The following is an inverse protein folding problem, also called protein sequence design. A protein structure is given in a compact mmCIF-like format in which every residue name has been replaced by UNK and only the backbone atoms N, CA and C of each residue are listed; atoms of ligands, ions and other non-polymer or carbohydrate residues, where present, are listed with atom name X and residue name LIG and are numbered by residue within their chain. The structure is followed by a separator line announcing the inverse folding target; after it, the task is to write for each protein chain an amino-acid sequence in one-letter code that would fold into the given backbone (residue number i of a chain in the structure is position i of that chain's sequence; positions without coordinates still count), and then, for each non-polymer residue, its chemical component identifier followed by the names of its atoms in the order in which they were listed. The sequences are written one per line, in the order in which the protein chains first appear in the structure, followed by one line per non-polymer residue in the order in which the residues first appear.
data_IF_863393449262
#
_entry.id   IF_863393449262
#
_cell.length_a   1.000
_cell.length_b   1.000
_cell.length_c   1.000
_cell.angle_alpha   90.00
_cell.angle_beta   90.00
_cell.angle_gamma   90.00
#
_symmetry.space_group_name_H-M   'P 1'
#
loop_
_entity.id
_entity.type
_entity.pdbx_description
1 polymer ?
#
# COMPACT_ATOMS: atom_id res chain seq x y z
N UNK A 1 -11.03 -37.05 8.28
CA UNK A 1 -10.59 -36.19 7.37
C UNK A 1 -11.17 -34.71 6.94
N UNK A 2 -10.38 -33.81 7.35
CA UNK A 2 -10.99 -32.30 7.67
C UNK A 2 -9.98 -31.81 6.25
N UNK A 3 -11.52 -31.50 5.70
CA UNK A 3 -11.75 -30.74 4.30
C UNK A 3 -10.75 -29.53 4.06
N UNK A 4 -9.68 -29.83 3.69
CA UNK A 4 -9.18 -28.03 2.99
C UNK A 4 -9.71 -27.38 2.47
N UNK A 5 -9.84 -26.32 3.13
CA UNK A 5 -10.60 -24.84 2.75
C UNK A 5 -9.77 -24.20 1.35
N UNK A 6 -10.03 -24.67 0.27
CA UNK A 6 -9.23 -23.75 -0.77
C UNK A 6 -9.44 -22.13 -0.39
N UNK A 7 -8.20 -21.49 -0.49
CA UNK A 7 -7.50 -20.16 -0.14
C UNK A 7 -8.11 -19.92 -1.36
N UNK A 8 -9.18 -19.42 -1.49
CA UNK A 8 -9.62 -18.16 -2.84
C UNK A 8 -8.88 -17.12 -2.69
N UNK A 9 -7.68 -16.90 -4.20
CA UNK A 9 -6.66 -15.90 -3.97
C UNK A 9 -8.02 -14.75 -4.35
N UNK A 10 -7.88 -14.13 -3.07
CA UNK A 10 -8.71 -12.56 -3.15
C UNK A 10 -7.97 -11.46 -4.27
N UNK A 11 -8.76 -11.23 -4.83
CA UNK A 11 -8.62 -10.20 -6.22
C UNK A 11 -8.25 -8.72 -4.78
N UNK A 12 -7.86 -7.94 -5.31
CA UNK A 12 -7.79 -6.26 -4.60
C UNK A 12 -8.19 -5.36 -5.68
N UNK A 13 -8.56 -5.67 -6.98
CA UNK A 13 -9.31 -4.46 -7.83
C UNK A 13 -7.91 -4.52 -8.77
N UNK A 14 -8.30 -3.75 -10.06
CA UNK A 14 -7.26 -3.41 -11.12
C UNK A 14 -6.16 -2.21 -10.51
N UNK A 15 -4.83 -2.03 -10.31
CA UNK A 15 -4.17 -0.76 -10.23
C UNK A 15 -4.42 0.03 -11.34
N UNK A 16 -4.20 1.40 -10.62
CA UNK A 16 -4.08 2.68 -11.29
C UNK A 16 -3.64 3.70 -10.66
N UNK A 17 -2.30 4.44 -11.47
CA UNK A 17 -1.33 4.68 -10.70
C UNK A 17 -2.10 6.40 -11.39
N UNK A 18 -1.73 7.37 -9.57
CA UNK A 18 -2.24 8.94 -10.41
C UNK A 18 -1.01 9.91 -10.14
N UNK A 19 -0.09 9.68 -9.15
CA UNK A 19 1.31 10.16 -9.51
C UNK A 19 2.24 9.34 -9.35
N UNK A 20 3.33 9.42 -9.75
CA UNK A 20 4.84 8.60 -9.56
C UNK A 20 6.29 9.54 -9.55
N UNK A 21 7.08 9.59 -8.52
CA UNK A 21 7.92 10.02 -8.33
C UNK A 21 8.84 9.17 -7.83
N UNK A 22 9.17 7.38 -8.46
CA UNK A 22 10.08 6.63 -7.17
C UNK A 22 10.74 5.67 -8.43
N UNK A 23 11.50 5.36 -8.02
CA UNK A 23 12.83 3.90 -8.67
C UNK A 23 11.54 3.10 -8.62
N UNK A 24 12.09 1.93 -9.94
CA UNK A 24 11.33 1.00 -9.81
C UNK A 24 11.00 0.01 -9.23
N UNK A 25 12.53 -0.23 -8.25
CA UNK A 25 12.48 -1.18 -6.86
C UNK A 25 11.52 -1.13 -6.07
N UNK A 26 11.25 0.43 -5.74
CA UNK A 26 10.88 0.79 -4.39
C UNK A 26 9.31 1.07 -4.81
N UNK A 27 8.68 1.29 -6.48
CA UNK A 27 7.35 1.01 -6.78
C UNK A 27 6.93 -0.42 -6.62
N UNK A 28 7.66 -1.30 -6.90
CA UNK A 28 7.12 -2.69 -7.11
C UNK A 28 7.43 -3.38 -5.61
N UNK A 29 8.60 -2.37 -4.67
CA UNK A 29 8.00 -2.97 -2.81
C UNK A 29 6.87 -2.44 -2.64
N UNK A 30 6.70 -0.87 -2.88
CA UNK A 30 5.35 -0.85 -2.33
C UNK A 30 4.01 -1.04 -3.12
N UNK A 31 4.26 -1.36 -4.33
CA UNK A 31 2.54 -2.02 -5.00
C UNK A 31 2.08 -3.64 -4.14
N UNK A 32 3.37 -4.13 -3.84
CA UNK A 32 3.48 -5.65 -3.47
C UNK A 32 3.14 -5.94 -2.25
N UNK A 33 3.47 -4.43 -1.33
CA UNK A 33 2.79 -4.54 0.15
C UNK A 33 1.73 -4.13 -0.10
N UNK A 34 1.18 -2.85 -0.57
CA UNK A 34 -0.36 -2.92 -0.37
C UNK A 34 -0.94 -4.17 -1.15
N UNK A 35 -0.70 -4.63 -2.00
CA UNK A 35 -1.64 -5.53 -2.33
C UNK A 35 -1.72 -6.91 -1.51
N UNK A 36 -0.60 -7.26 -0.60
CA UNK A 36 -0.69 -8.32 0.66
C UNK A 36 -1.66 -7.48 1.84
N UNK A 37 -1.00 -6.76 1.64
CA UNK A 37 -2.07 -5.83 2.96
C UNK A 37 -3.57 -5.38 2.56
N UNK A 38 -3.69 -5.45 1.80
CA UNK A 38 -5.39 -5.21 1.30
C UNK A 38 -5.79 -6.48 1.21
N UNK A 39 -4.90 -7.49 0.60
CA UNK A 39 -5.53 -8.64 0.80
C UNK A 39 -5.98 -9.39 1.96
N UNK A 40 -4.66 -9.08 2.77
CA UNK A 40 -4.92 -9.35 4.46
C UNK A 40 -6.64 -8.81 5.34
N UNK A 41 -6.97 -7.97 4.80
CA UNK A 41 -8.06 -6.56 5.40
C UNK A 41 -9.03 -7.38 4.16
N UNK A 42 -9.29 -7.79 3.39
CA UNK A 42 -10.40 -8.49 2.82
C UNK A 42 -10.45 -10.26 3.15
N UNK A 43 -9.24 -10.75 3.71
CA UNK A 43 -9.08 -11.85 4.33
C UNK A 43 -9.80 -11.98 5.78
N UNK A 44 -10.07 -10.49 6.09
CA UNK A 44 -9.93 -10.61 7.80
C UNK A 44 -9.01 -10.74 8.96
N UNK A 45 -7.43 -11.08 8.69
CA UNK A 45 -6.71 -10.92 8.86
C UNK A 45 -6.48 -9.53 9.31
N UNK A 46 -6.65 -8.32 8.91
CA UNK A 46 -6.87 -6.38 9.49
C UNK A 46 -8.27 -6.51 9.19
N UNK A 47 -8.34 -5.48 10.34
CA UNK A 47 -9.96 -4.90 10.46
C UNK A 47 -9.71 -3.72 10.07
N UNK A 48 -8.80 -2.74 9.96
CA UNK A 48 -9.07 -1.35 9.52
C UNK A 48 -7.47 -0.84 8.63
N UNK A 49 -8.42 -0.11 7.74
CA UNK A 49 -7.05 0.85 6.70
C UNK A 49 -6.06 1.60 7.67
N UNK A 50 -5.78 1.42 8.89
CA UNK A 50 -5.04 1.94 9.70
C UNK A 50 -3.87 1.14 9.48
N UNK A 51 -4.32 -0.54 9.85
CA UNK A 51 -3.05 -1.56 9.95
C UNK A 51 -2.78 -1.75 8.48
N UNK A 52 -3.67 -1.75 7.42
CA UNK A 52 -2.84 -1.79 6.30
C UNK A 52 -1.68 -0.22 6.12
N UNK A 53 -1.91 0.35 6.06
CA UNK A 53 -0.85 1.54 6.14
C UNK A 53 0.57 1.64 7.24
N UNK A 54 0.23 0.62 8.08
CA UNK A 54 1.28 0.43 9.09
C UNK A 54 2.20 -0.87 8.71
N UNK A 55 1.12 -1.81 7.92
CA UNK A 55 2.13 -2.84 7.29
C UNK A 55 3.21 -2.31 5.97
N UNK A 56 2.76 -1.45 5.34
CA UNK A 56 3.41 -0.91 3.95
C UNK A 56 4.42 -0.06 4.87
N UNK A 57 4.44 0.76 5.59
CA UNK A 57 4.98 1.97 6.09
C UNK A 57 6.32 0.83 6.99
N UNK A 58 5.97 -0.30 7.35
CA UNK A 58 7.32 -1.14 8.50
C UNK A 58 7.78 -1.69 6.91
N UNK A 59 7.26 -2.80 6.11
CA UNK A 59 7.96 -3.69 5.19
C UNK A 59 8.92 -2.05 4.20
N UNK A 60 8.54 -0.63 4.03
CA UNK A 60 9.40 0.21 3.27
C UNK A 60 10.28 1.04 4.40
N UNK A 61 9.76 0.93 5.64
CA UNK A 61 10.92 1.43 6.65
C UNK A 61 12.35 0.27 6.77
N UNK A 62 12.08 -0.91 6.38
CA UNK A 62 13.30 -1.60 6.47
C UNK A 62 14.53 -1.59 5.22
N UNK A 63 13.86 -1.01 4.12
CA UNK A 63 14.80 -1.35 3.23
C UNK A 63 15.00 0.11 2.55
N UNK A 64 14.32 1.34 2.95
CA UNK A 64 14.29 2.47 3.00
C UNK A 64 14.51 3.34 3.91
N UNK A 65 15.83 4.03 4.27
CA UNK A 65 15.88 4.76 5.12
C UNK A 65 15.00 5.74 5.33
N UNK A 66 14.93 6.74 6.81
CA UNK A 66 13.88 7.61 6.88
C UNK A 66 12.29 7.63 7.06
N UNK A 67 11.58 8.41 7.73
CA UNK A 67 10.44 7.95 8.19
C UNK A 67 9.80 8.45 7.06
N UNK A 68 8.57 7.27 6.65
CA UNK A 68 7.93 7.55 5.91
C UNK A 68 6.29 7.78 6.05
N UNK A 69 5.25 8.41 5.11
CA UNK A 69 4.07 8.72 5.24
C UNK A 69 3.38 7.90 4.36
N UNK A 70 2.04 6.84 5.14
CA UNK A 70 1.34 6.10 4.35
C UNK A 70 -0.30 6.51 4.86
N UNK A 71 -0.89 6.71 3.51
CA UNK A 71 -2.69 7.04 3.76
C UNK A 71 -3.15 6.24 3.27
N UNK A 72 -4.03 5.86 3.40
CA UNK A 72 -5.17 4.07 2.77
C UNK A 72 -6.58 5.25 3.07
N UNK A 73 -7.05 4.95 2.18
CA UNK A 73 -8.42 5.27 2.30
C UNK A 73 -9.61 4.98 0.91
N UNK A 74 -10.87 5.28 1.26
CA UNK A 74 -11.59 5.44 -0.13
C UNK A 74 -11.75 6.77 -0.92
N UNK A 75 -11.34 8.28 0.18
CA UNK A 75 -11.46 9.05 0.03
C UNK A 75 -10.64 9.86 1.10
N UNK A 76 -9.80 11.02 -0.06
CA UNK A 76 -8.68 11.68 0.53
C UNK A 76 -8.36 12.59 -0.42
N UNK A 77 -7.67 13.72 0.21
CA UNK A 77 -7.27 14.78 -0.70
C UNK A 77 -5.62 14.96 0.05
N UNK A 78 -4.58 15.33 -0.92
CA UNK A 78 -3.28 15.72 -0.32
C UNK A 78 -2.67 16.90 -1.05
N UNK A 79 -2.29 17.40 0.05
CA UNK A 79 -0.76 18.62 -0.85
C UNK A 79 0.20 18.46 0.38
N UNK A 80 0.95 17.83 -0.16
CA UNK A 80 2.36 17.58 0.43
C UNK A 80 3.61 18.00 -0.47
N UNK A 81 4.63 18.17 0.05
CA UNK A 81 6.08 18.73 -0.14
C UNK A 81 6.82 17.42 0.41
N UNK A 82 7.28 16.42 -0.36
CA UNK A 82 7.94 15.39 -0.83
C UNK A 82 9.74 15.27 -1.67
N UNK A 83 10.16 14.60 -0.75
CA UNK A 83 11.20 14.18 -1.28
C UNK A 83 11.20 13.39 -2.53
N UNK A 84 12.14 13.92 -3.59
CA UNK A 84 12.46 13.62 -5.08
C UNK A 84 12.63 12.26 -5.28
N UNK A 85 11.64 11.60 -6.10
CA UNK A 85 11.69 9.52 -6.23
C UNK A 85 11.49 9.02 -5.05
N UNK A 86 10.45 9.75 -4.01
CA UNK A 86 10.06 9.20 -2.71
C UNK A 86 8.56 9.30 -2.33
N UNK A 87 7.44 9.45 -3.94
CA UNK A 87 6.43 9.49 -3.69
C UNK A 87 5.87 8.89 -4.76
N UNK A 88 4.74 7.49 -4.29
CA UNK A 88 3.42 7.19 -5.14
C UNK A 88 2.22 7.74 -4.62
N UNK A 89 1.56 7.76 -5.31
CA UNK A 89 -0.25 7.96 -5.31
C UNK A 89 -0.73 6.97 -6.40
N UNK A 90 -1.12 5.69 -5.94
CA UNK A 90 -2.59 4.48 -6.53
C UNK A 90 -3.49 4.09 -5.96
N UNK A 91 -4.39 3.45 -6.95
CA UNK A 91 -5.53 2.83 -6.65
C UNK A 91 -5.50 1.57 -6.91
N UNK A 92 -5.72 0.55 -5.84
CA UNK A 92 -6.00 -0.50 -6.32
C UNK A 92 -7.80 -0.79 -5.91
N UNK A 93 -8.32 -0.87 -7.09
CA UNK A 93 -10.07 -1.03 -7.48
C UNK A 93 -9.94 0.66 -6.93
N UNK A 94 -10.98 0.67 -5.81
CA UNK A 94 -11.86 1.82 -5.19
C UNK A 94 -11.00 2.59 -3.86
N UNK A 95 -9.95 1.74 -3.41
CA UNK A 95 -9.29 2.09 -2.52
C UNK A 95 -8.06 2.96 -2.98
N UNK A 96 -7.93 4.01 -2.23
CA UNK A 96 -6.55 5.09 -2.89
C UNK A 96 -5.49 4.62 -1.67
N UNK A 97 -4.10 4.74 -2.36
CA UNK A 97 -2.83 5.00 -1.30
C UNK A 97 -2.06 6.21 -1.36
N UNK A 98 -1.78 6.67 -0.91
CA UNK A 98 -0.50 7.51 -0.95
C UNK A 98 0.59 7.30 0.02
N UNK A 99 1.73 7.33 -0.79
CA UNK A 99 3.01 6.47 -0.07
C UNK A 99 3.95 7.86 -0.25
N UNK A 100 4.66 8.45 0.51
CA UNK A 100 5.47 9.66 0.69
C UNK A 100 6.27 9.63 1.50
N UNK A 101 7.84 9.95 1.67
CA UNK A 101 8.86 10.25 2.67
C UNK A 101 9.11 12.27 2.23
N UNK A 102 8.51 12.76 3.42
CA UNK A 102 9.12 14.72 3.15
C UNK A 102 10.80 14.50 3.92
N UNK A 103 11.32 15.61 3.59
CA UNK A 103 12.26 15.80 3.52
C UNK A 103 13.59 15.56 2.59
#
# INVERSE_FOLDING_TARGET
MSKAQKKDDVAVGGLRIVYQDTSKELEELILTSATNALKALYKGEKNQFTEVAQQIKHEIEETQEGAWHVIVGKSFGSFVSHKVKKMLYFFLGQIGFLVYRHG
#
